data_IF_147513187436
#
_entry.id   IF_147513187436
#
_cell.length_a   1.000
_cell.length_b   1.000
_cell.length_c   1.000
_cell.angle_alpha   90.00
_cell.angle_beta   90.00
_cell.angle_gamma   90.00
#
_symmetry.space_group_name_H-M   'P 1'
#
loop_
_entity.id
_entity.type
_entity.pdbx_description
1 polymer ?
#
# COMPACT_ATOMS: atom_id res chain seq x y z
N UNK A 1 -25.88 18.79 -8.47
CA UNK A 1 -25.37 17.47 -8.36
C UNK A 1 -23.77 17.94 -8.03
N UNK A 2 -23.06 18.29 -6.81
CA UNK A 2 -21.72 18.23 -6.31
C UNK A 2 -21.58 17.16 -7.05
N UNK A 3 -20.12 17.29 -7.58
CA UNK A 3 -19.93 15.96 -8.21
C UNK A 3 -18.40 15.83 -7.40
N UNK A 4 -18.53 14.60 -6.59
CA UNK A 4 -17.59 14.02 -5.50
C UNK A 4 -16.33 13.80 -6.04
N UNK A 5 -15.02 13.75 -5.67
CA UNK A 5 -13.87 14.11 -6.13
C UNK A 5 -13.55 12.09 -5.73
N UNK A 6 -13.47 11.66 -6.97
CA UNK A 6 -13.18 10.01 -6.40
C UNK A 6 -11.74 9.43 -6.02
N UNK A 7 -11.73 9.44 -4.70
CA UNK A 7 -10.18 8.69 -4.66
C UNK A 7 -9.95 7.58 -3.96
N UNK A 8 -8.61 7.23 -4.55
CA UNK A 8 -8.30 5.61 -4.53
C UNK A 8 -7.32 5.69 -3.32
N UNK A 9 -7.39 4.75 -2.40
CA UNK A 9 -6.11 4.13 -1.61
C UNK A 9 -5.39 2.80 -2.11
N UNK A 10 -4.64 3.15 -2.21
CA UNK A 10 -3.75 1.43 -2.21
C UNK A 10 -2.81 0.80 -1.16
N UNK A 11 -3.32 -0.03 -0.36
CA UNK A 11 -2.38 -0.73 0.82
C UNK A 11 -1.72 -2.61 0.18
N UNK A 12 -0.70 -2.95 1.31
CA UNK A 12 -0.68 -3.74 0.80
C UNK A 12 -1.84 -4.72 1.56
N UNK A 13 -2.28 -4.75 3.02
CA UNK A 13 -3.36 -5.19 3.45
C UNK A 13 -3.84 -4.59 4.37
N UNK A 14 -4.64 -4.85 5.11
CA UNK A 14 -5.16 -4.41 6.58
C UNK A 14 -5.09 -5.10 7.80
N UNK A 15 -4.03 -5.52 8.06
CA UNK A 15 -3.60 -6.61 9.45
C UNK A 15 -3.19 -5.53 10.49
N UNK A 16 -2.84 -6.26 11.39
CA UNK A 16 -2.84 -5.24 12.86
C UNK A 16 -0.89 -4.50 12.43
N UNK A 17 -0.84 -3.73 12.23
CA UNK A 17 0.29 -2.83 12.02
C UNK A 17 0.10 -1.17 11.67
N UNK A 18 1.23 -0.21 12.17
CA UNK A 18 1.09 1.08 12.72
C UNK A 18 0.88 1.73 10.95
N UNK A 19 1.02 1.32 10.07
CA UNK A 19 0.80 1.89 8.59
C UNK A 19 -0.97 1.95 8.62
N UNK A 20 -1.75 0.51 8.68
CA UNK A 20 -2.84 0.39 8.35
C UNK A 20 -3.40 0.71 9.59
N UNK A 21 -2.99 1.06 10.76
CA UNK A 21 -3.84 1.96 11.84
C UNK A 21 -4.06 3.27 11.32
N UNK A 22 -2.85 3.57 11.21
CA UNK A 22 -2.52 5.30 10.40
C UNK A 22 -3.40 5.57 9.28
N UNK A 23 -3.89 4.23 8.45
CA UNK A 23 -4.78 5.11 7.26
C UNK A 23 -6.28 4.32 7.65
N UNK A 24 -6.63 3.44 8.31
CA UNK A 24 -7.89 3.26 9.42
C UNK A 24 -8.27 4.74 9.88
N UNK A 25 -7.10 5.48 10.90
CA UNK A 25 -7.53 6.93 11.44
C UNK A 25 -7.58 8.33 10.21
N UNK A 26 -7.24 8.01 9.39
CA UNK A 26 -7.02 8.82 8.07
C UNK A 26 -8.56 9.10 7.58
N UNK A 27 -9.22 7.46 6.95
CA UNK A 27 -10.38 7.09 6.37
C UNK A 27 -11.25 7.61 7.82
N UNK A 28 -11.30 7.60 8.32
CA UNK A 28 -12.15 7.52 10.14
C UNK A 28 -12.42 9.49 10.20
N UNK A 29 -11.76 10.39 9.40
CA UNK A 29 -11.26 11.89 9.63
C UNK A 29 -11.81 12.56 8.09
N UNK A 30 -12.11 11.34 6.96
CA UNK A 30 -12.27 12.11 5.53
C UNK A 30 -13.95 12.82 5.47
N UNK A 31 -14.24 13.62 5.46
CA UNK A 31 -15.33 14.56 4.82
C UNK A 31 -16.23 13.85 3.53
N UNK A 32 -16.67 12.71 4.07
CA UNK A 32 -16.81 11.86 2.87
C UNK A 32 -18.59 12.63 2.18
N UNK A 33 -18.92 14.13 1.94
CA UNK A 33 -20.06 14.56 1.47
C UNK A 33 -19.06 15.51 0.54
N UNK A 34 -17.61 15.47 0.49
CA UNK A 34 -16.69 15.72 -0.81
C UNK A 34 -16.12 14.65 -1.63
N UNK A 35 -15.76 13.79 -0.94
CA UNK A 35 -15.11 12.50 -1.57
C UNK A 35 -16.21 11.08 -1.82
N UNK A 36 -15.86 10.52 -2.84
CA UNK A 36 -16.10 9.39 -2.94
C UNK A 36 -14.70 7.92 -3.02
N UNK A 37 -14.71 7.66 -2.07
CA UNK A 37 -13.88 6.88 -1.51
C UNK A 37 -13.43 5.56 -1.72
N UNK A 38 -12.34 4.98 -2.73
CA UNK A 38 -12.29 3.55 -2.76
C UNK A 38 -10.68 3.04 -1.63
N UNK A 39 -10.87 1.74 -1.59
CA UNK A 39 -9.96 1.22 -0.51
C UNK A 39 -9.51 -0.02 -1.83
N UNK A 40 -8.18 -0.24 -2.00
CA UNK A 40 -7.98 -1.87 -2.83
C UNK A 40 -6.37 -2.04 -1.93
N UNK A 41 -6.45 -3.35 -1.21
CA UNK A 41 -5.55 -3.93 -0.66
C UNK A 41 -5.56 -5.10 -1.48
N UNK A 42 -3.91 -5.79 -1.43
CA UNK A 42 -4.05 -7.10 -2.28
C UNK A 42 -4.01 -8.30 -1.48
N UNK A 43 -3.78 -8.18 -0.23
CA UNK A 43 -3.35 -9.37 0.79
C UNK A 43 -4.98 -9.21 1.54
N UNK A 44 -5.89 -10.51 1.69
CA UNK A 44 -7.15 -10.45 2.40
C UNK A 44 -6.97 -11.90 3.84
N UNK A 45 -5.40 -11.86 3.66
CA UNK A 45 -5.14 -12.88 5.43
C UNK A 45 -5.45 -12.00 6.79
N UNK A 46 -5.48 -12.32 7.31
CA UNK A 46 -5.53 -11.42 8.31
C UNK A 46 -6.33 -9.98 8.51
N UNK A 47 -7.36 -10.08 7.91
CA UNK A 47 -7.84 -8.69 8.39
C UNK A 47 -8.60 -8.07 9.49
N UNK A 48 -7.44 -7.67 10.50
CA UNK A 48 -7.83 -7.25 11.60
C UNK A 48 -8.42 -5.91 11.68
N UNK A 49 -8.40 -5.38 10.95
CA UNK A 49 -8.91 -4.01 10.84
C UNK A 49 -10.25 -3.63 9.63
N UNK A 50 -10.76 -4.78 9.32
CA UNK A 50 -11.79 -5.04 8.59
C UNK A 50 -13.23 -4.10 9.11
N UNK A 51 -13.13 -4.20 10.38
CA UNK A 51 -14.66 -3.69 11.01
C UNK A 51 -14.39 -2.44 11.45
N UNK A 52 -13.16 -1.86 11.58
CA UNK A 52 -12.88 -0.33 11.34
C UNK A 52 -13.22 0.57 10.16
N UNK A 53 -12.93 0.22 9.00
CA UNK A 53 -13.10 0.86 7.72
C UNK A 53 -14.76 1.43 7.78
N UNK A 54 -14.19 2.72 7.88
CA UNK A 54 -15.97 3.59 7.43
C UNK A 54 -16.82 2.73 6.10
N UNK A 55 -18.46 2.68 6.49
CA UNK A 55 -18.88 2.43 5.70
C UNK A 55 -19.09 3.05 4.60
N UNK A 56 -18.64 4.03 4.25
CA UNK A 56 -18.80 5.49 3.11
C UNK A 56 -17.27 4.88 2.20
N UNK A 57 -16.63 4.31 2.77
CA UNK A 57 -15.02 3.44 1.69
C UNK A 57 -15.95 1.74 1.18
N UNK A 58 -15.69 2.33 -0.21
CA UNK A 58 -16.17 1.07 -0.70
C UNK A 58 -15.05 -0.15 -1.21
N UNK A 59 -14.86 -0.64 -0.61
CA UNK A 59 -13.28 -1.93 -0.42
C UNK A 59 -13.80 -2.38 -2.34
N UNK A 60 -12.48 -2.26 -3.05
CA UNK A 60 -12.31 -2.66 -4.16
C UNK A 60 -11.14 -4.29 -4.19
N UNK A 61 -12.22 -5.24 -4.26
CA UNK A 61 -11.39 -6.72 -4.58
C UNK A 61 -10.44 -6.48 -5.78
N UNK A 62 -9.07 -7.04 -5.29
CA UNK A 62 -8.14 -7.09 -6.86
C UNK A 62 -8.81 -8.51 -7.81
N UNK A 63 -8.47 -8.32 -9.12
CA UNK A 63 -8.80 -9.80 -9.46
C UNK A 63 -7.54 -10.88 -8.34
N UNK A 64 -8.09 -11.73 -9.45
CA UNK A 64 -7.22 -12.83 -8.98
C UNK A 64 -5.85 -13.32 -9.62
N UNK A 65 -5.59 -12.74 -10.39
CA UNK A 65 -4.45 -12.66 -11.21
C UNK A 65 -3.53 -11.65 -9.94
N UNK A 66 -3.90 -10.39 -9.55
CA UNK A 66 -3.30 -9.32 -9.14
C UNK A 66 -3.11 -10.28 -7.47
N UNK A 67 -3.89 -11.28 -6.86
CA UNK A 67 -3.89 -11.75 -5.83
C UNK A 67 -2.96 -12.33 -6.02
N UNK A 68 -2.56 -13.51 -6.69
CA UNK A 68 -1.58 -14.29 -6.72
C UNK A 68 -0.24 -13.76 -6.99
N UNK A 69 -0.42 -12.42 -7.77
CA UNK A 69 1.08 -11.63 -7.83
C UNK A 69 1.43 -11.55 -6.50
N UNK A 70 1.41 -10.74 -5.94
CA UNK A 70 0.90 -9.68 -4.57
C UNK A 70 1.00 -10.30 -3.36
N UNK A 71 -0.20 -11.36 -3.57
CA UNK A 71 -0.50 -11.58 -1.68
C UNK A 71 0.52 -13.02 -1.39
N UNK A 72 0.27 -13.22 0.01
CA UNK A 72 1.65 -14.03 0.35
C UNK A 72 1.59 -15.45 -0.28
N UNK A 73 3.15 -16.15 0.24
CA UNK A 73 3.34 -17.23 -0.29
C UNK A 73 2.24 -18.48 0.07
N UNK A 74 1.69 -18.22 0.92
CA UNK A 74 0.82 -19.27 1.45
C UNK A 74 -0.46 -19.08 0.26
N UNK A 75 -0.89 -17.84 0.27
CA UNK A 75 -2.25 -17.69 -0.65
C UNK A 75 -1.55 -18.47 -2.33
N UNK A 76 -0.21 -18.05 -2.97
CA UNK A 76 -0.31 -18.92 -3.31
C UNK A 76 -0.22 -20.63 -3.71
N UNK A 77 0.43 -21.11 -3.04
CA UNK A 77 0.05 -22.06 -2.64
C UNK A 77 -1.29 -22.91 -2.28
N UNK A 78 -2.14 -21.95 -1.93
CA UNK A 78 -3.57 -22.93 -2.11
C UNK A 78 -4.23 -22.63 -3.25
N UNK A 79 -3.30 -22.09 -4.19
CA UNK A 79 -4.13 -21.98 -5.84
C UNK A 79 -3.35 -22.55 -7.01
N UNK A 80 -2.57 -23.77 -6.57
CA UNK A 80 -1.85 -24.39 -7.25
C UNK A 80 -2.15 -25.43 -8.61
N UNK A 81 -3.23 -25.46 -7.80
CA UNK A 81 -4.40 -26.32 -8.80
C UNK A 81 -5.10 -25.42 -9.76
N UNK A 82 -4.75 -24.40 -10.00
CA UNK A 82 -5.64 -23.36 -10.76
C UNK A 82 -4.41 -23.26 -12.54
N UNK A 83 -4.41 -24.42 -13.11
CA UNK A 83 -3.91 -24.61 -14.36
C UNK A 83 -3.61 -23.10 -15.43
N UNK A 84 -4.97 -22.25 -15.17
CA UNK A 84 -4.87 -21.20 -16.31
C UNK A 84 -3.83 -20.49 -16.06
N UNK A 85 -3.54 -19.70 -14.29
CA UNK A 85 -2.33 -18.79 -13.84
C UNK A 85 -1.11 -20.01 -13.59
N UNK A 86 -0.50 -21.06 -14.08
CA UNK A 86 0.21 -21.81 -13.48
C UNK A 86 1.90 -21.32 -14.12
N UNK A 87 1.70 -20.65 -14.78
CA UNK A 87 3.26 -19.69 -15.22
C UNK A 87 3.53 -18.61 -14.14
N UNK A 88 2.38 -18.30 -13.84
CA UNK A 88 2.46 -16.72 -12.53
C UNK A 88 2.86 -17.55 -11.66
N UNK A 89 2.20 -18.96 -10.89
CA UNK A 89 2.68 -19.55 -9.77
C UNK A 89 3.88 -20.30 -9.86
N UNK A 90 4.09 -20.68 -10.73
CA UNK A 90 5.41 -21.09 -10.94
C UNK A 90 6.44 -20.11 -10.25
N UNK A 91 6.60 -18.90 -11.20
CA UNK A 91 7.50 -17.78 -10.83
C UNK A 91 7.37 -17.27 -9.42
N UNK A 92 6.20 -17.24 -9.00
CA UNK A 92 5.71 -17.31 -7.51
C UNK A 92 6.46 -17.74 -6.41
N UNK A 93 6.55 -19.13 -6.98
CA UNK A 93 7.33 -20.09 -6.01
C UNK A 93 8.60 -20.08 -6.01
N UNK A 94 9.29 -19.76 -7.42
CA UNK A 94 10.64 -19.71 -7.63
C UNK A 94 11.02 -18.10 -7.04
N UNK A 95 10.24 -17.33 -6.87
CA UNK A 95 10.93 -15.86 -6.17
C UNK A 95 10.86 -16.11 -4.60
N UNK A 96 10.06 -17.10 -3.58
CA UNK A 96 9.93 -17.04 -3.03
C UNK A 96 11.02 -18.10 -2.43
N UNK A 97 11.58 -18.99 -3.48
CA UNK A 97 12.76 -19.89 -2.66
C UNK A 97 13.83 -18.76 -3.30
N UNK A 98 14.24 -18.23 -4.54
CA UNK A 98 15.10 -17.36 -4.40
C UNK A 98 15.63 -16.25 -3.17
N UNK A 99 14.25 -16.06 -2.54
CA UNK A 99 14.02 -14.74 -1.54
C UNK A 99 14.69 -15.25 -0.29
N UNK A 100 15.06 -16.76 -0.11
CA UNK A 100 15.62 -17.81 1.05
C UNK A 100 17.16 -17.34 0.96
N UNK A 101 17.48 -17.33 -0.52
CA UNK A 101 19.01 -17.60 -0.89
C UNK A 101 19.63 -16.62 -1.23
N UNK A 102 18.61 -15.03 -1.62
CA UNK A 102 19.32 -14.28 -1.86
C UNK A 102 19.31 -13.22 -0.78
N UNK A 103 20.28 -12.68 0.02
CA UNK A 103 20.30 -11.66 1.36
C UNK A 103 19.74 -10.58 0.79
N UNK A 104 18.86 -9.95 -0.24
CA UNK A 104 18.16 -8.60 -0.40
C UNK A 104 17.56 -8.65 0.51
N UNK A 105 17.13 -7.36 1.02
CA UNK A 105 16.08 -7.07 1.91
C UNK A 105 14.87 -7.15 1.21
N UNK A 106 13.13 -7.28 2.21
CA UNK A 106 12.52 -7.76 1.78
C UNK A 106 11.40 -6.67 0.36
N UNK A 107 12.07 -5.25 0.75
CA UNK A 107 11.52 -4.23 0.07
C UNK A 107 12.11 -4.40 -1.52
N UNK A 108 13.79 -4.97 -1.57
CA UNK A 108 14.44 -4.80 -2.59
C UNK A 108 14.17 -5.99 -3.61
N UNK A 109 13.68 -6.82 -3.17
CA UNK A 109 13.27 -8.45 -3.53
C UNK A 109 11.69 -8.12 -4.50
N UNK A 110 10.90 -7.56 -3.30
CA UNK A 110 9.66 -6.97 -4.51
C UNK A 110 9.92 -6.22 -5.21
N UNK A 111 10.46 -4.73 -5.72
CA UNK A 111 10.97 -4.34 -6.54
C UNK A 111 11.84 -5.22 -7.55
N UNK A 112 12.36 -6.08 -7.43
CA UNK A 112 12.63 -6.89 -8.73
C UNK A 112 11.31 -7.53 -9.04
N UNK A 113 10.33 -8.31 -8.33
CA UNK A 113 9.81 -9.22 -8.79
C UNK A 113 8.43 -7.83 -9.29
N UNK A 114 8.46 -7.39 -9.02
CA UNK A 114 7.20 -6.12 -9.88
C UNK A 114 7.72 -6.06 -11.32
N UNK A 115 8.85 -5.99 -11.70
CA UNK A 115 9.45 -5.56 -13.02
C UNK A 115 9.10 -7.14 -13.74
N UNK A 116 9.09 -8.21 -13.32
CA UNK A 116 7.61 -9.44 -14.08
C UNK A 116 6.73 -9.11 -13.59
N UNK A 117 6.18 -9.52 -12.75
CA UNK A 117 4.68 -9.58 -12.34
C UNK A 117 3.37 -8.40 -12.59
N UNK A 118 4.04 -7.31 -12.68
CA UNK A 118 3.74 -6.45 -13.68
C UNK A 118 2.95 -6.54 -15.08
N UNK A 119 3.49 -7.38 -15.70
CA UNK A 119 2.78 -7.98 -16.99
C UNK A 119 2.06 -8.61 -16.95
N UNK A 120 1.51 -9.52 -15.54
CA UNK A 120 0.31 -10.01 -15.44
C UNK A 120 -0.72 -9.52 -14.77
N UNK A 121 -0.57 -8.48 -14.47
CA UNK A 121 -1.64 -7.80 -13.49
C UNK A 121 -1.95 -6.23 -14.77
N UNK A 122 -3.58 -6.95 -15.00
CA UNK A 122 -4.24 -5.33 -15.31
C UNK A 122 -4.20 -3.94 -14.69
N UNK A 123 -4.73 -3.29 -15.59
CA UNK A 123 -4.90 -2.23 -15.60
C UNK A 123 -6.14 -1.93 -14.47
N UNK A 124 -6.84 -1.03 -13.74
CA UNK A 124 -7.75 -0.73 -13.02
C UNK A 124 -8.88 -0.24 -14.31
N UNK A 125 -9.69 -0.32 -14.09
CA UNK A 125 -10.53 0.09 -15.20
C UNK A 125 -11.29 1.80 -14.73
N UNK A 126 -11.48 1.71 -13.64
CA UNK A 126 -11.87 3.22 -12.70
C UNK A 126 -10.96 4.39 -13.26
N UNK A 127 -11.57 5.65 -13.25
CA UNK A 127 -10.65 6.50 -13.31
C UNK A 127 -11.05 7.18 -11.90
N UNK A 128 -9.50 8.07 -11.17
CA UNK A 128 -9.83 8.82 -10.34
C UNK A 128 -9.43 10.30 -10.09
N UNK A 129 -9.77 11.11 -9.57
CA UNK A 129 -9.15 12.25 -9.23
C UNK A 129 -7.98 12.18 -8.71
N UNK A 130 -7.76 11.78 -7.68
CA UNK A 130 -6.51 11.15 -7.20
C UNK A 130 -6.26 9.66 -6.54
N UNK A 131 -4.85 9.18 -6.61
CA UNK A 131 -4.61 7.67 -6.66
C UNK A 131 -3.75 7.89 -5.64
N UNK A 132 -3.24 6.87 -4.58
CA UNK A 132 -2.71 7.41 -3.15
C UNK A 132 -1.97 5.78 -2.91
N UNK A 133 -0.92 5.72 -3.51
CA UNK A 133 0.28 4.70 -2.39
C UNK A 133 0.16 4.67 -1.11
N UNK A 134 -0.43 4.18 -0.07
CA UNK A 134 0.24 4.46 1.20
C UNK A 134 0.97 3.63 1.87
N UNK A 135 1.40 2.89 1.25
CA UNK A 135 2.61 2.29 1.52
C UNK A 135 3.35 1.90 0.14
N UNK A 136 4.96 2.32 0.40
CA UNK A 136 6.13 2.10 -0.38
C UNK A 136 6.08 0.29 -1.14
N UNK A 137 6.95 0.63 -1.94
CA UNK A 137 6.90 -0.62 -2.67
C UNK A 137 5.74 -0.68 -3.74
N UNK A 138 4.90 -2.07 -3.73
CA UNK A 138 3.57 -2.74 -4.46
C UNK A 138 2.82 -1.51 -4.54
N UNK A 139 2.57 -1.00 -3.24
CA UNK A 139 1.08 0.09 -3.95
C UNK A 139 1.33 1.11 -4.54
N UNK A 140 2.86 1.81 -4.29
CA UNK A 140 3.53 2.37 -5.18
C UNK A 140 3.86 2.05 -6.84
N UNK A 141 4.39 1.15 -6.87
CA UNK A 141 4.45 0.35 -8.50
C UNK A 141 2.93 0.50 -8.69
N UNK A 142 2.14 -0.53 -8.13
CA UNK A 142 0.31 -0.69 -8.74
C UNK A 142 -0.10 0.43 -9.15
N UNK A 143 0.01 1.43 -7.90
CA UNK A 143 -0.64 2.77 -8.66
C UNK A 143 -0.41 3.47 -9.56
N UNK A 144 1.24 3.24 -10.10
CA UNK A 144 1.77 4.31 -11.24
C UNK A 144 1.39 3.81 -12.04
N UNK A 145 1.35 2.60 -12.02
CA UNK A 145 1.72 1.42 -13.19
C UNK A 145 0.33 0.80 -13.47
N UNK A 146 -0.65 0.66 -13.16
CA UNK A 146 -1.92 0.37 -13.48
C UNK A 146 -3.52 0.94 -12.62
N UNK A 147 -3.22 2.06 -12.34
CA UNK A 147 -4.24 3.39 -11.85
C UNK A 147 -4.47 3.93 -12.74
N UNK A 148 -5.37 4.84 -13.48
CA UNK A 148 -5.75 6.08 -14.15
C UNK A 148 -6.10 7.06 -12.68
N UNK A 149 -5.47 8.08 -12.59
CA UNK A 149 -5.87 9.02 -11.98
C UNK A 149 -5.35 10.35 -12.55
N UNK A 150 -5.52 11.48 -12.25
CA UNK A 150 -5.40 13.14 -12.57
C UNK A 150 -4.06 13.65 -11.66
N UNK A 151 -3.85 12.93 -10.15
CA UNK A 151 -2.99 13.12 -9.27
C UNK A 151 -2.81 11.93 -8.85
N UNK A 152 -1.12 11.99 -8.78
CA UNK A 152 -0.35 10.92 -8.18
C UNK A 152 0.09 10.99 -6.44
N UNK A 153 -0.52 10.34 -5.20
CA UNK A 153 0.18 10.58 -3.94
C UNK A 153 1.44 9.38 -3.70
N UNK A 154 1.89 9.62 -2.64
CA UNK A 154 2.81 8.34 -2.33
C UNK A 154 3.28 8.32 -1.21
N UNK A 155 3.18 7.41 -0.04
CA UNK A 155 3.77 7.87 1.07
C UNK A 155 4.79 7.04 1.18
N UNK A 156 5.72 7.28 1.35
CA UNK A 156 7.38 6.66 1.94
C UNK A 156 7.22 6.96 3.97
N UNK A 157 6.63 5.54 4.40
CA UNK A 157 6.20 5.02 5.44
C UNK A 157 7.74 4.76 6.26
N UNK A 158 8.51 4.19 5.26
CA UNK A 158 9.50 3.53 6.57
C UNK A 158 10.99 4.66 5.78
N UNK A 159 12.03 4.73 6.33
CA UNK A 159 13.18 5.76 6.41
C UNK A 159 13.99 5.08 4.90
N UNK A 160 14.00 5.45 3.62
CA UNK A 160 14.06 5.22 2.81
C UNK A 160 15.88 4.24 2.37
N UNK A 161 16.46 4.67 3.27
CA UNK A 161 18.07 4.25 3.49
C UNK A 161 17.98 2.53 4.01
N UNK A 162 16.93 2.53 4.88
CA UNK A 162 16.92 1.00 5.63
C UNK A 162 16.14 0.49 4.59
N UNK A 163 15.39 0.30 3.23
CA UNK A 163 14.64 -0.44 2.46
C UNK A 163 15.77 -1.28 1.76
N UNK A 164 17.08 -0.33 1.30
CA UNK A 164 17.78 -1.28 0.55
C UNK A 164 17.45 -1.31 -0.96
N UNK A 165 16.48 -0.96 -1.17
CA UNK A 165 15.92 -0.17 -2.65
C UNK A 165 17.15 0.65 -3.17
N UNK A 166 17.03 -0.10 -4.35
CA UNK A 166 18.25 0.53 -5.33
C UNK A 166 17.18 2.03 -5.75
N UNK A 167 17.91 3.12 -5.79
CA UNK A 167 17.40 4.41 -5.81
C UNK A 167 17.12 4.69 -7.91
N UNK A 168 17.83 4.04 -8.78
CA UNK A 168 17.59 3.65 -9.86
C UNK A 168 15.91 2.71 -10.67
N UNK A 169 16.01 2.32 -9.73
CA UNK A 169 14.68 1.45 -9.71
C UNK A 169 13.42 2.40 -9.08
N UNK A 170 13.20 2.39 -7.93
CA UNK A 170 12.43 3.79 -7.73
C UNK A 170 11.98 5.31 -8.28
N UNK A 171 13.78 6.15 -8.81
CA UNK A 171 13.34 7.28 -9.46
C UNK A 171 12.18 7.68 -10.29
N UNK A 172 12.26 5.82 -11.32
CA UNK A 172 11.13 6.19 -12.53
C UNK A 172 9.41 6.89 -11.71
N UNK A 173 9.55 6.05 -10.25
CA UNK A 173 7.99 6.12 -9.91
C UNK A 173 7.80 7.08 -8.85
N UNK A 174 8.84 7.84 -8.13
CA UNK A 174 8.54 9.44 -7.91
C UNK A 174 8.57 10.45 -8.66
N UNK A 175 9.50 9.94 -9.56
CA UNK A 175 9.30 11.31 -10.72
C UNK A 175 7.62 11.54 -11.41
N UNK A 176 6.81 10.60 -11.53
CA UNK A 176 5.59 10.36 -11.49
C UNK A 176 4.85 10.73 -11.24
N UNK A 177 5.23 10.43 -9.69
CA UNK A 177 4.15 11.10 -8.31
C UNK A 177 4.22 12.92 -8.57
N UNK A 178 3.16 13.19 -7.95
CA UNK A 178 2.54 14.36 -7.83
C UNK A 178 3.45 15.63 -6.34
N UNK A 179 3.16 14.19 -5.49
CA UNK A 179 3.38 14.54 -4.63
C UNK A 179 3.67 13.14 -3.30
N UNK A 180 5.01 13.66 -2.34
CA UNK A 180 5.75 12.53 -2.15
C UNK A 180 5.41 12.56 -0.15
N UNK A 181 4.89 12.27 0.45
CA UNK A 181 4.51 12.19 1.94
C UNK A 181 5.34 11.08 2.18
N UNK A 182 5.98 12.38 3.74
CA UNK A 182 6.79 11.58 4.80
C UNK A 182 6.37 11.67 6.04
N UNK A 183 6.59 11.06 7.08
CA UNK A 183 5.90 11.33 8.50
C UNK A 183 7.16 12.35 9.58
N UNK A 184 7.62 12.63 8.73
CA UNK A 184 8.90 13.58 10.12
C UNK A 184 9.77 14.00 8.75
N UNK A 185 10.14 15.64 9.78
CA UNK A 185 12.15 15.87 9.06
C UNK A 185 12.72 14.89 8.39
N UNK A 186 13.20 14.26 9.62
CA UNK A 186 14.38 13.38 9.49
C UNK A 186 14.46 12.23 8.39
N UNK A 187 12.97 11.38 8.40
CA UNK A 187 12.53 10.85 7.43
C UNK A 187 12.70 12.16 6.11
N UNK A 188 12.34 13.30 5.98
CA UNK A 188 12.16 14.23 5.11
C UNK A 188 13.63 14.47 4.15
N UNK A 189 14.69 14.79 5.02
CA UNK A 189 15.86 14.70 4.81
C UNK A 189 16.92 13.58 4.30
N UNK A 190 16.59 12.13 4.96
CA UNK A 190 17.15 10.79 4.57
C UNK A 190 16.20 10.78 3.05
N UNK A 191 15.14 11.17 2.87
CA UNK A 191 14.34 10.59 1.59
C UNK A 191 15.75 11.91 0.30
N UNK A 192 15.56 12.62 0.55
CA UNK A 192 15.90 14.20 -0.23
C UNK A 192 17.64 13.92 -0.53
N UNK A 193 18.51 13.01 1.24
CA UNK A 193 19.52 12.84 0.41
C UNK A 193 19.73 11.90 -0.86
N UNK A 194 19.17 10.59 -1.12
CA UNK A 194 18.83 9.69 -2.21
C UNK A 194 18.07 10.76 -3.50
N UNK A 195 17.12 11.29 -3.13
CA UNK A 195 16.62 11.81 -4.36
C UNK A 195 16.10 13.67 -3.82
N UNK A 196 17.38 14.39 -4.38
CA UNK A 196 17.65 15.74 -4.11
C UNK A 196 17.09 16.08 -5.25
N UNK A 197 16.27 15.81 -6.32
CA UNK A 197 15.55 16.37 -7.34
C UNK A 197 14.36 16.65 -7.03
N UNK A 198 13.88 15.88 -6.06
CA UNK A 198 12.49 15.75 -5.56
C UNK A 198 11.66 16.94 -4.48
N UNK A 199 12.57 17.45 -4.22
CA UNK A 199 12.74 18.82 -3.41
C UNK A 199 11.26 19.23 -2.72
N UNK A 200 10.56 19.50 -4.29
CA UNK A 200 9.84 20.75 -4.53
C UNK A 200 8.37 19.91 -4.01
N UNK A 201 8.00 17.89 -4.06
CA UNK A 201 7.31 17.16 -4.07
C UNK A 201 7.35 16.58 -2.95
N UNK A 202 8.01 16.99 -1.98
CA UNK A 202 8.58 16.06 -0.95
C UNK A 202 7.52 16.79 0.65
N UNK A 203 6.85 16.46 1.10
CA UNK A 203 5.68 16.83 2.15
C UNK A 203 6.04 15.98 3.42
N UNK A 204 6.14 16.88 4.58
CA UNK A 204 5.74 15.78 5.51
C UNK A 204 4.42 15.64 5.80
N UNK A 205 3.95 14.30 6.16
CA UNK A 205 2.53 14.60 7.03
C UNK A 205 2.29 13.74 7.66
N UNK A 206 2.50 13.71 8.91
CA UNK A 206 2.46 12.92 10.06
C UNK A 206 1.42 11.99 10.59
N UNK A 207 1.26 11.22 10.82
CA UNK A 207 0.24 10.15 11.28
C UNK A 207 -1.09 10.90 12.08
N UNK A 208 -2.45 10.62 11.42
CA UNK A 208 -3.35 10.94 12.15
C UNK A 208 -3.87 10.10 13.18
N UNK A 209 -3.97 10.45 14.68
CA UNK A 209 -4.11 10.10 15.65
C UNK A 209 -5.96 10.11 15.68
N UNK A 210 -6.39 9.16 16.28
CA UNK A 210 -7.73 8.85 16.41
C UNK A 210 -8.00 8.97 17.92
N UNK A 211 -8.03 10.41 17.85
CA UNK A 211 -8.01 10.71 19.65
C UNK A 211 -9.69 10.24 20.37
N UNK A 212 -10.59 10.29 19.39
CA UNK A 212 -12.04 9.41 20.18
C UNK A 212 -11.83 8.45 20.33
N UNK A 213 -11.29 7.42 19.26
CA UNK A 213 -11.68 6.10 19.45
C UNK A 213 -10.90 5.89 20.74
N UNK A 214 -9.23 6.00 21.16
CA UNK A 214 -8.58 6.10 21.79
C UNK A 214 -9.11 6.39 23.16
N UNK A 215 -10.32 7.51 23.43
CA UNK A 215 -10.78 7.98 24.40
C UNK A 215 -11.59 6.66 25.04
N UNK A 216 -12.65 6.37 23.71
CA UNK A 216 -13.41 4.98 23.52
C UNK A 216 -12.95 4.05 24.37
N UNK A 217 -12.19 3.59 23.52
CA UNK A 217 -11.23 2.15 24.53
C UNK A 217 -10.49 2.50 25.65
N UNK A 218 -10.33 3.30 26.01
CA UNK A 218 -9.30 3.66 27.28
C UNK A 218 -10.91 3.31 28.83
N UNK A 219 -11.96 3.59 28.29
CA UNK A 219 -12.80 3.09 28.71
C UNK A 219 -13.62 1.59 28.67
N UNK A 220 -12.79 0.98 28.14
CA UNK A 220 -13.21 -0.35 28.26
C UNK A 220 -12.57 -1.12 29.65
N UNK A 221 -13.73 -2.05 30.28
CA UNK A 221 -12.95 -2.77 31.73
C UNK A 221 -12.14 -3.90 31.09
N UNK A 222 -10.99 -3.58 30.85
CA UNK A 222 -9.50 -4.82 31.04
C UNK A 222 -9.42 -5.50 32.30
N UNK A 223 -10.36 -6.87 32.10
CA UNK A 223 -9.97 -8.34 33.06
C UNK A 223 -8.34 -8.87 32.61
N UNK A 224 -7.62 -8.70 33.96
CA UNK A 224 -6.56 -8.97 33.30
C UNK A 224 -6.32 -10.84 34.36
N UNK A 225 -7.91 -11.34 33.62
CA UNK A 225 -8.08 -12.77 34.80
C UNK A 225 -7.17 -13.79 33.13
N UNK A 226 -6.55 -13.71 32.53
CA UNK A 226 -5.79 -14.76 31.93
C UNK A 226 -4.17 -14.41 31.26
N UNK A 227 -3.18 -14.50 32.62
CA UNK A 227 -2.14 -14.74 32.12
C UNK A 227 -1.14 -16.16 32.56
#
# INVERSE_FOLDING_TARGET
MNNLKRILFVIDSITCGGAEKGLISLLNNIEYSNYDVDLLYFCHENEYYLNEIPNQVHIIEPDLVTQLALSSGGYVLSHVWNFHYLSLIIKRILFGIMGKIDRDSYFRRRAKDWKILRRYIPELEKKYDAAIAYLENYPVYFTLDKVKAKKYIVWQRTDYKKTGCKVEWDLPYFQRADTICVLSEEMKNNFLSEFPGMKEKVVIFPNIVDIKNILEKSKENISFDDA
#
